data_IF_661019307646
#
_entry.id   IF_661019307646
#
_cell.length_a   1.000
_cell.length_b   1.000
_cell.length_c   1.000
_cell.angle_alpha   90.00
_cell.angle_beta   90.00
_cell.angle_gamma   90.00
#
_symmetry.space_group_name_H-M   'P 1'
#
loop_
_entity.id
_entity.type
_entity.pdbx_description
1 polymer ?
#
# COMPACT_ATOMS: atom_id res chain seq x y z
N UNK A 1 8.39 6.67 -17.52
CA UNK A 1 9.02 5.94 -16.19
C UNK A 1 8.34 4.70 -16.01
N UNK A 2 9.35 3.67 -14.72
CA UNK A 2 9.26 2.13 -15.59
C UNK A 2 8.23 1.51 -14.54
N UNK A 3 7.17 0.75 -15.00
CA UNK A 3 5.73 0.62 -14.14
C UNK A 3 6.68 -0.30 -12.82
N UNK A 4 7.58 -1.38 -13.20
CA UNK A 4 7.99 -1.91 -11.96
C UNK A 4 8.68 -0.79 -10.97
N UNK A 5 8.73 0.04 -10.80
CA UNK A 5 8.77 1.49 -10.12
C UNK A 5 7.85 1.75 -9.04
N UNK A 6 6.71 1.94 -9.53
CA UNK A 6 5.11 2.36 -9.25
C UNK A 6 5.41 0.46 -8.15
N UNK A 7 4.93 0.09 -8.55
CA UNK A 7 4.29 -1.04 -8.16
C UNK A 7 4.74 -1.26 -7.30
N UNK A 8 6.75 -1.18 -6.83
CA UNK A 8 7.25 -1.73 -5.60
C UNK A 8 6.83 -0.87 -4.69
N UNK A 9 6.25 0.55 -5.28
CA UNK A 9 5.91 1.31 -4.38
C UNK A 9 4.34 1.15 -3.69
N UNK A 10 3.44 0.95 -4.59
CA UNK A 10 2.46 0.34 -4.53
C UNK A 10 2.37 -0.87 -3.31
N UNK A 11 3.16 -1.45 -3.51
CA UNK A 11 3.32 -2.85 -1.97
C UNK A 11 4.19 -2.22 -1.39
N UNK A 12 5.09 -1.07 -1.06
CA UNK A 12 5.04 -0.61 0.38
C UNK A 12 4.02 0.62 0.68
N UNK A 13 3.21 0.87 0.25
CA UNK A 13 1.96 1.58 0.97
C UNK A 13 1.14 0.24 1.55
N UNK A 14 0.74 -0.38 0.92
CA UNK A 14 -0.27 -1.40 1.13
C UNK A 14 0.46 -2.08 2.07
N UNK A 15 1.71 -2.60 2.39
CA UNK A 15 2.34 -3.03 3.68
C UNK A 15 2.66 -2.08 4.78
N UNK A 16 2.72 -0.87 4.58
CA UNK A 16 2.73 0.10 5.86
C UNK A 16 0.78 0.37 6.53
N UNK A 17 0.12 0.41 5.22
CA UNK A 17 -1.38 0.68 5.55
C UNK A 17 -1.62 -0.50 5.98
N UNK A 18 -1.35 -1.36 5.51
CA UNK A 18 -1.95 -2.93 6.46
C UNK A 18 -2.28 -2.91 8.36
N UNK A 19 -0.88 -1.91 8.91
CA UNK A 19 -0.69 -1.68 9.74
C UNK A 19 -1.97 -0.58 10.91
N UNK A 20 -2.97 -0.74 10.37
CA UNK A 20 -3.90 0.61 10.14
C UNK A 20 -4.13 0.15 12.04
N UNK A 21 -4.71 -0.99 12.14
CA UNK A 21 -5.62 -1.40 13.64
C UNK A 21 -4.29 -1.95 14.10
N UNK A 22 -3.22 -1.26 14.26
CA UNK A 22 -1.87 -1.73 14.63
C UNK A 22 -1.33 -3.36 14.89
N UNK A 23 -2.03 -4.40 14.13
CA UNK A 23 -1.51 -5.45 13.51
C UNK A 23 -1.27 -5.86 12.18
N UNK A 24 -0.57 -6.86 11.48
CA UNK A 24 -0.97 -7.29 10.68
C UNK A 24 -0.87 -8.80 10.32
N UNK A 25 -2.16 -9.07 9.19
CA UNK A 25 -2.58 -10.83 9.58
C UNK A 25 -2.04 -11.49 8.81
N UNK A 26 -2.01 -12.55 8.79
CA UNK A 26 -2.00 -13.63 7.83
C UNK A 26 -2.42 -13.81 6.34
N UNK A 27 -3.66 -13.26 6.40
CA UNK A 27 -4.43 -12.82 4.77
C UNK A 27 -3.66 -11.71 4.31
N UNK A 28 -3.54 -10.20 5.05
CA UNK A 28 -2.62 -9.35 4.47
C UNK A 28 -1.58 -9.69 4.17
N UNK A 29 -0.51 -10.52 4.78
CA UNK A 29 0.62 -10.71 4.79
C UNK A 29 0.72 -11.58 2.94
N UNK A 30 -0.20 -12.93 3.05
CA UNK A 30 -0.20 -13.46 2.09
C UNK A 30 -0.93 -12.43 0.92
N UNK A 31 -2.18 -11.48 0.85
CA UNK A 31 -2.05 -10.74 -0.42
C UNK A 31 -0.65 -10.09 -0.77
N UNK A 32 -0.21 -9.35 0.02
CA UNK A 32 1.07 -8.91 -0.67
C UNK A 32 2.07 -9.34 -0.91
N UNK A 33 2.81 -11.01 -0.25
CA UNK A 33 3.06 -11.88 -0.94
C UNK A 33 3.38 -12.28 -2.29
N UNK A 34 1.34 -12.25 -2.41
CA UNK A 34 1.26 -13.11 -3.99
C UNK A 34 1.35 -11.80 -5.12
N UNK A 35 1.06 -10.10 -4.39
CA UNK A 35 1.01 -9.46 -5.74
C UNK A 35 2.76 -8.97 -5.57
N UNK A 36 3.54 -9.26 -4.89
CA UNK A 36 5.19 -9.54 -5.22
C UNK A 36 5.92 -10.36 -6.25
N UNK A 37 5.18 -11.82 -6.00
CA UNK A 37 5.49 -12.90 -6.93
C UNK A 37 4.38 -12.39 -8.48
N UNK A 38 3.87 -11.74 -8.29
CA UNK A 38 2.59 -11.30 -9.55
C UNK A 38 3.71 -10.05 -10.21
N UNK A 39 3.82 -9.24 -10.04
CA UNK A 39 4.93 -7.83 -9.81
C UNK A 39 6.38 -8.49 -10.28
N UNK A 40 6.82 -10.27 -10.11
CA UNK A 40 8.08 -10.14 -10.33
C UNK A 40 9.13 -9.25 -9.93
N UNK A 41 9.34 -9.28 -8.65
CA UNK A 41 9.94 -8.21 -7.64
C UNK A 41 11.73 -9.26 -8.02
N UNK A 42 12.43 -8.63 -7.41
CA UNK A 42 14.23 -9.05 -7.56
C UNK A 42 14.37 -9.15 -6.05
N UNK A 43 14.84 -9.89 -5.10
CA UNK A 43 15.36 -9.96 -4.08
C UNK A 43 15.27 -8.89 -3.07
N UNK A 44 16.13 -7.52 -3.62
CA UNK A 44 16.55 -6.36 -3.46
C UNK A 44 15.25 -6.17 -2.77
N UNK A 45 13.72 -5.56 -3.89
CA UNK A 45 12.78 -5.38 -3.81
C UNK A 45 11.83 -5.79 -3.04
N UNK A 46 12.23 -7.46 -3.01
CA UNK A 46 11.32 -8.38 -1.97
C UNK A 46 11.73 -7.53 -0.48
N UNK A 47 13.12 -7.54 -0.32
CA UNK A 47 13.23 -7.13 1.17
C UNK A 47 13.00 -5.51 1.43
N UNK A 48 12.97 -5.05 0.42
CA UNK A 48 12.42 -3.45 0.95
C UNK A 48 10.81 -3.56 1.81
N UNK A 49 9.99 -4.32 1.04
CA UNK A 49 8.59 -4.66 1.02
C UNK A 49 8.67 -5.17 2.51
N UNK A 50 8.95 -6.52 2.96
CA UNK A 50 8.68 -7.25 3.51
C UNK A 50 9.61 -6.59 5.52
N UNK A 51 10.44 -5.77 5.31
CA UNK A 51 11.20 -4.99 6.09
C UNK A 51 9.83 -3.86 6.69
N UNK A 52 8.90 -3.42 5.79
CA UNK A 52 7.43 -2.70 6.46
C UNK A 52 6.63 -3.99 7.18
N UNK A 53 7.25 -4.88 6.77
CA UNK A 53 6.06 -6.11 7.78
C UNK A 53 6.46 -6.71 8.76
N UNK A 54 7.33 -6.42 8.96
CA UNK A 54 8.20 -7.13 9.91
C UNK A 54 7.72 -6.24 11.39
N UNK A 55 7.98 -4.78 11.40
CA UNK A 55 7.74 -4.12 12.58
C UNK A 55 6.44 -3.23 12.05
N UNK A 56 5.59 -2.47 13.03
CA UNK A 56 4.40 -1.88 12.84
C UNK A 56 4.86 -0.59 12.28
N UNK A 57 4.09 -0.36 11.46
CA UNK A 57 4.62 1.09 10.82
C UNK A 57 3.67 2.42 11.05
N UNK A 58 4.09 3.52 11.52
CA UNK A 58 3.12 4.26 11.99
C UNK A 58 2.33 5.44 10.54
N UNK A 59 1.41 5.80 10.97
CA UNK A 59 0.39 6.42 9.75
C UNK A 59 1.21 7.54 9.64
N UNK A 60 2.17 8.41 10.08
CA UNK A 60 3.13 8.93 9.20
C UNK A 60 3.79 8.59 7.83
N UNK A 61 4.40 7.71 8.26
CA UNK A 61 5.23 6.82 7.71
C UNK A 61 4.88 6.21 6.54
N UNK A 62 3.38 5.69 6.64
CA UNK A 62 2.37 5.21 5.60
C UNK A 62 2.15 6.61 4.49
N UNK A 63 1.73 7.67 5.26
CA UNK A 63 1.26 8.94 4.24
C UNK A 63 2.92 9.28 3.72
N UNK A 64 3.99 9.14 4.42
CA UNK A 64 5.20 9.71 3.29
C UNK A 64 5.16 8.57 2.12
N UNK A 65 5.05 7.28 2.30
CA UNK A 65 5.07 6.11 1.24
C UNK A 65 3.94 7.02 0.26
N UNK A 66 2.56 7.20 0.78
CA UNK A 66 1.58 7.56 -0.23
C UNK A 66 2.41 8.41 -1.02
N UNK A 67 2.85 9.72 -0.34
CA UNK A 67 3.78 11.01 -1.21
C UNK A 67 4.18 10.89 -2.34
N UNK A 68 5.42 9.73 -1.78
CA UNK A 68 6.34 9.27 -2.85
C UNK A 68 6.12 8.20 -3.99
N UNK A 69 4.49 7.41 -3.42
CA UNK A 69 3.60 6.52 -4.32
C UNK A 69 3.23 7.95 -5.80
N UNK A 70 2.02 8.70 -5.31
CA UNK A 70 2.09 9.77 -5.82
C UNK A 70 2.69 10.47 -6.88
N UNK A 71 3.98 11.08 -6.28
CA UNK A 71 4.60 11.50 -6.68
C UNK A 71 5.09 11.09 -8.13
N UNK A 72 4.97 9.58 -8.33
CA UNK A 72 4.93 8.58 -9.46
C UNK A 72 3.87 8.30 -10.15
N UNK A 73 2.62 8.76 -9.86
CA UNK A 73 1.78 8.97 -10.51
C UNK A 73 1.67 9.75 -11.68
N UNK A 74 1.13 9.10 -12.75
CA UNK A 74 1.01 10.28 -14.18
C UNK A 74 -0.21 11.05 -14.61
N UNK A 75 -1.53 9.68 -14.02
CA UNK A 75 -2.30 9.96 -14.65
C UNK A 75 -4.06 9.48 -13.27
N UNK A 76 -4.96 10.27 -13.45
CA UNK A 76 -6.24 9.58 -12.96
C UNK A 76 -6.21 8.40 -12.87
N UNK A 77 -6.18 7.78 -14.01
CA UNK A 77 -6.37 6.32 -13.85
C UNK A 77 -5.25 5.09 -12.89
N UNK A 78 -4.01 5.89 -12.87
CA UNK A 78 -2.89 5.25 -12.00
C UNK A 78 -3.52 5.45 -10.68
N UNK A 79 -4.29 6.80 -10.32
CA UNK A 79 -4.63 7.05 -9.50
C UNK A 79 -5.73 6.45 -8.64
N UNK A 80 -6.57 5.96 -9.75
CA UNK A 80 -7.80 4.95 -9.01
C UNK A 80 -7.00 3.41 -9.08
N UNK A 81 -6.70 3.18 -9.94
CA UNK A 81 -6.37 1.62 -9.58
C UNK A 81 -5.11 1.33 -8.30
N UNK A 82 -4.48 2.30 -7.71
CA UNK A 82 -3.75 2.48 -6.33
C UNK A 82 -4.76 2.63 -5.30
N UNK A 83 -6.20 3.14 -5.64
CA UNK A 83 -7.02 3.31 -4.61
C UNK A 83 -7.65 2.26 -4.50
N UNK A 84 -7.83 1.72 -5.82
CA UNK A 84 -8.45 0.01 -5.41
C UNK A 84 -7.95 -1.06 -5.15
N UNK A 85 -6.69 -1.09 -5.23
CA UNK A 85 -5.79 -2.22 -4.70
C UNK A 85 -5.66 -2.08 -2.91
N UNK A 86 -5.54 -0.90 -2.68
CA UNK A 86 -5.62 -0.67 -1.27
C UNK A 86 -7.20 -0.65 -0.75
N UNK A 87 -8.37 -0.45 -1.47
CA UNK A 87 -9.50 -1.27 -0.79
C UNK A 87 -9.11 -2.43 -0.80
N UNK A 88 -9.15 -3.30 -1.64
CA UNK A 88 -8.79 -4.21 -1.76
C UNK A 88 -8.36 -5.28 -0.85
N UNK A 89 -7.22 -4.92 -0.41
CA UNK A 89 -6.10 -4.99 0.97
C UNK A 89 -6.61 -5.30 2.00
N UNK A 90 -7.72 -4.15 2.44
CA UNK A 90 -8.31 -4.18 3.51
C UNK A 90 -9.48 -4.71 3.68
N UNK A 91 -10.41 -5.34 2.51
CA UNK A 91 -11.38 -5.97 2.28
C UNK A 91 -11.25 -7.32 2.15
N UNK A 92 -9.70 -7.77 2.16
CA UNK A 92 -9.23 -9.05 2.21
C UNK A 92 -9.76 -10.25 3.07
N UNK A 93 -10.28 -9.85 4.45
CA UNK A 93 -10.70 -10.99 5.39
C UNK A 93 -12.15 -10.70 4.90
N UNK A 94 -12.73 -9.89 4.38
CA UNK A 94 -14.11 -9.57 4.20
C UNK A 94 -14.64 -8.71 4.96
N UNK A 95 -13.73 -7.71 5.71
CA UNK A 95 -14.25 -6.69 6.69
C UNK A 95 -13.44 -6.13 6.68
N UNK A 96 -13.80 -4.88 6.25
CA UNK A 96 -13.17 -3.26 6.30
C UNK A 96 -13.03 -2.68 8.22
N UNK A 97 -12.49 -2.86 8.70
CA UNK A 97 -12.66 -1.75 10.33
C UNK A 97 -12.85 -0.56 10.14
N UNK A 98 -12.98 0.29 11.10
CA UNK A 98 -13.31 1.79 11.45
C UNK A 98 -11.80 2.31 11.31
N UNK A 99 -10.90 1.25 12.09
CA UNK A 99 -9.33 1.87 11.84
C UNK A 99 -8.78 2.15 10.57
N UNK A 100 -8.67 0.97 9.44
CA UNK A 100 -8.58 0.86 8.05
C UNK A 100 -9.39 1.68 7.54
N UNK A 101 -10.33 2.15 7.69
CA UNK A 101 -11.24 3.00 6.71
C UNK A 101 -10.43 4.59 7.70
N UNK A 102 -10.51 4.98 8.12
CA UNK A 102 -9.84 6.47 8.52
C UNK A 102 -8.77 6.44 7.74
N UNK A 103 -7.57 4.94 8.05
CA UNK A 103 -6.61 5.54 6.95
C UNK A 103 -6.51 5.46 5.58
N UNK A 104 -8.17 4.79 4.84
CA UNK A 104 -7.92 4.85 3.39
C UNK A 104 -8.47 6.29 2.88
N UNK A 105 -9.34 7.03 4.33
CA UNK A 105 -9.55 8.36 3.56
C UNK A 105 -8.72 9.33 3.72
N UNK A 106 -7.97 8.74 5.09
CA UNK A 106 -6.71 9.59 4.66
C UNK A 106 -5.68 9.94 3.50
N UNK A 107 -5.32 8.42 3.50
CA UNK A 107 -4.97 8.16 1.78
C UNK A 107 -5.37 8.53 0.54
N UNK A 108 -6.56 8.86 0.60
CA UNK A 108 -7.14 9.61 -0.69
C UNK A 108 -7.34 11.26 -0.55
N UNK A 109 -7.18 11.51 0.99
CA UNK A 109 -7.41 13.12 0.84
C UNK A 109 -5.92 13.69 0.70
N UNK A 110 -4.14 12.46 0.86
CA UNK A 110 -3.22 12.90 0.56
C UNK A 110 -3.24 12.95 -0.98
N UNK A 111 -3.95 11.70 -1.55
CA UNK A 111 -4.03 11.46 -3.31
C UNK A 111 -4.88 12.67 -4.05
N UNK A 112 -5.86 13.24 -3.25
CA UNK A 112 -6.66 15.02 -3.54
C UNK A 112 -5.92 15.76 -3.91
N UNK A 113 -4.75 15.99 -2.83
CA UNK A 113 -4.07 17.25 -2.22
C UNK A 113 -3.32 17.55 -3.18
N UNK A 114 -3.03 16.18 -4.07
CA UNK A 114 -1.57 16.49 -4.83
C UNK A 114 -2.33 16.19 -6.47
N UNK A 115 -3.55 16.46 -6.87
CA UNK A 115 -3.85 16.54 -8.19
C UNK A 115 -4.11 17.52 -8.57
#
# INVERSE_FOLDING_TARGET
MSKKKRQVAVLKVLAAAAWADGHLDNEEINTIKELMIRYGLNPQEISEVTALMDHPVSYSRCEELMRDLVGLLGSDSDRHEVMEQLRELFASDGHVSDEEKEVLDGLEGVLKSMS
#
